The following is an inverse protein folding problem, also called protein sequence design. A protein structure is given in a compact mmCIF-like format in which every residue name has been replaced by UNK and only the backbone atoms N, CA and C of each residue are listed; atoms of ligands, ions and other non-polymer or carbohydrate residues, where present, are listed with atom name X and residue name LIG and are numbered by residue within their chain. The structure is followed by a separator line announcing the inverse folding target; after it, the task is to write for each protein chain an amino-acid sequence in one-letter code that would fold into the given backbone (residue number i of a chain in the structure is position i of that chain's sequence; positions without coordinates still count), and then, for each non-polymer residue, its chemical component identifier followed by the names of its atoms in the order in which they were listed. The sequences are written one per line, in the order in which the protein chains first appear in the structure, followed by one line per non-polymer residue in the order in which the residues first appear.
data_IF_176837163686
#
_entry.id   IF_176837163686
#
_cell.length_a   1.000
_cell.length_b   1.000
_cell.length_c   1.000
_cell.angle_alpha   90.00
_cell.angle_beta   90.00
_cell.angle_gamma   90.00
#
_symmetry.space_group_name_H-M   'P 1'
#
loop_
_entity.id
_entity.type
_entity.pdbx_description
1 polymer ?
#
# COMPACT_ATOMS: atom_id res chain seq x y z
N UNK A 1 -13.27 18.15 -5.93
CA UNK A 1 -11.54 17.61 -5.74
C UNK A 1 -12.62 16.70 -3.94
N UNK A 2 -12.74 15.55 -3.51
CA UNK A 2 -12.81 14.88 -2.48
C UNK A 2 -11.45 15.12 -1.32
N UNK A 3 -11.96 15.97 -0.59
CA UNK A 3 -10.95 16.01 0.57
C UNK A 3 -11.03 14.90 1.27
N UNK A 4 -9.96 13.74 1.12
CA UNK A 4 -9.72 12.59 1.91
C UNK A 4 -9.29 13.33 2.90
N UNK A 5 -9.59 13.34 4.58
CA UNK A 5 -9.15 13.66 5.61
C UNK A 5 -8.66 12.34 6.09
N UNK A 6 -7.20 12.22 5.76
CA UNK A 6 -6.72 11.04 6.20
C UNK A 6 -6.03 11.04 7.50
N UNK A 7 -6.28 10.87 8.42
CA UNK A 7 -6.02 11.40 9.55
C UNK A 7 -4.94 9.82 9.56
N UNK A 8 -3.74 10.30 9.44
CA UNK A 8 -2.17 9.37 8.98
C UNK A 8 -1.64 10.03 10.57
N UNK A 9 -0.89 9.38 11.17
CA UNK A 9 -0.03 10.10 11.84
C UNK A 9 1.54 9.26 11.33
N UNK A 10 3.06 9.68 12.65
CA UNK A 10 4.08 9.76 12.17
C UNK A 10 4.24 8.05 11.79
N UNK A 11 3.61 6.74 12.33
CA UNK A 11 3.98 5.79 12.54
C UNK A 11 3.23 5.17 10.96
N UNK A 12 2.06 5.82 10.33
CA UNK A 12 1.65 5.54 9.37
C UNK A 12 2.42 5.90 8.29
N UNK A 13 2.93 6.80 7.93
CA UNK A 13 3.67 7.87 7.56
C UNK A 13 5.09 6.87 7.15
N UNK A 14 5.59 6.22 8.20
CA UNK A 14 6.72 5.93 8.12
C UNK A 14 6.84 4.52 7.17
N UNK A 15 5.47 3.40 8.42
CA UNK A 15 5.20 2.62 6.88
C UNK A 15 4.88 2.54 5.97
N UNK A 16 3.94 3.65 5.40
CA UNK A 16 3.93 3.29 4.12
C UNK A 16 5.24 4.13 3.06
N UNK A 17 6.35 4.94 3.66
CA UNK A 17 7.57 5.30 3.29
C UNK A 17 7.77 3.64 3.20
N UNK A 18 8.22 2.74 3.88
CA UNK A 18 9.20 1.40 4.06
C UNK A 18 8.05 0.58 3.13
N UNK A 19 7.13 0.59 2.69
CA UNK A 19 6.32 -0.45 1.95
C UNK A 19 6.54 0.04 0.54
N UNK A 20 6.74 1.21 0.19
CA UNK A 20 6.98 2.37 -0.86
C UNK A 20 8.58 1.70 -1.20
N UNK A 21 9.43 1.61 -0.35
CA UNK A 21 10.85 1.57 -0.86
C UNK A 21 10.71 -0.55 -1.03
N UNK A 22 10.18 -0.86 -0.36
CA UNK A 22 10.41 -2.35 -0.68
C UNK A 22 9.63 -2.65 -2.18
N UNK A 23 8.80 -2.03 -2.36
CA UNK A 23 7.73 -2.02 -3.44
C UNK A 23 8.86 -1.40 -4.77
N UNK A 24 9.11 -0.11 -4.81
CA UNK A 24 10.21 0.05 -5.36
C UNK A 24 11.52 -1.22 -5.95
N UNK A 25 11.77 -2.16 -5.36
CA UNK A 25 12.20 -3.61 -6.21
C UNK A 25 11.61 -4.43 -7.01
N UNK A 26 10.58 -4.10 -7.12
CA UNK A 26 9.70 -4.51 -8.03
C UNK A 26 8.96 -3.80 -8.94
N UNK A 27 8.46 -2.55 -8.50
CA UNK A 27 8.12 -1.46 -9.57
C UNK A 27 8.51 -0.32 -10.27
N UNK A 28 9.66 -0.07 -9.24
CA UNK A 28 10.77 1.52 -10.15
C UNK A 28 9.83 2.40 -9.47
N UNK A 29 10.04 3.32 -10.27
CA UNK A 29 9.20 4.49 -9.84
C UNK A 29 7.99 4.62 -10.01
N UNK A 30 7.40 3.42 -10.35
CA UNK A 30 6.04 3.71 -9.99
C UNK A 30 5.39 2.76 -8.62
N UNK A 31 6.27 2.64 -7.97
CA UNK A 31 6.24 2.02 -6.88
C UNK A 31 5.02 2.81 -6.22
N UNK A 32 5.14 4.39 -6.12
CA UNK A 32 4.01 5.03 -4.85
C UNK A 32 2.90 5.22 -5.99
N UNK A 33 3.00 5.40 -6.96
CA UNK A 33 1.62 5.01 -7.76
C UNK A 33 1.10 3.50 -7.39
N UNK A 34 1.45 2.54 -7.47
CA UNK A 34 1.29 0.93 -7.33
C UNK A 34 0.48 1.02 -5.92
N UNK A 35 1.51 1.64 -4.57
CA UNK A 35 0.83 2.00 -3.14
C UNK A 35 -0.53 2.75 -3.74
N UNK A 36 -0.79 3.88 -4.21
CA UNK A 36 -1.95 4.72 -3.70
C UNK A 36 -3.03 3.60 -4.69
N UNK A 37 -2.70 3.12 -5.72
CA UNK A 37 -3.58 2.42 -6.70
C UNK A 37 -4.22 0.99 -5.92
N UNK A 38 -3.81 0.64 -4.75
CA UNK A 38 -3.80 -0.83 -3.61
C UNK A 38 -4.87 -0.54 -2.99
N UNK A 39 -5.19 -1.10 -2.52
CA UNK A 39 -6.06 -1.20 -1.24
C UNK A 39 -5.59 -1.02 0.17
N UNK A 40 -4.29 -0.77 -0.20
CA UNK A 40 -3.44 -0.25 1.60
C UNK A 40 -4.18 0.63 2.29
N UNK A 41 -4.16 1.83 1.44
CA UNK A 41 -4.56 3.21 2.14
C UNK A 41 -5.80 3.05 2.78
N UNK A 42 -6.52 2.53 2.07
CA UNK A 42 -7.99 2.18 2.53
C UNK A 42 -8.16 1.06 4.00
N UNK A 43 -7.28 -0.03 3.87
CA UNK A 43 -7.07 -0.45 4.99
C UNK A 43 -6.48 -0.10 6.15
N UNK A 44 -5.78 0.71 5.83
CA UNK A 44 -5.20 1.50 7.15
C UNK A 44 -6.52 2.24 7.96
N UNK A 45 -6.97 3.20 6.77
CA UNK A 45 -7.96 4.09 7.54
C UNK A 45 -9.01 2.90 8.60
N UNK A 46 -9.04 2.21 7.53
CA UNK A 46 -10.70 1.03 8.09
C UNK A 46 -10.24 0.18 9.63
N UNK A 47 -8.80 -0.11 9.48
CA UNK A 47 -8.07 -1.12 10.56
C UNK A 47 -6.85 -0.78 10.75
N UNK A 48 -6.37 0.23 11.05
CA UNK A 48 -4.69 0.37 11.28
C UNK A 48 -4.11 -0.95 12.58
N UNK A 49 -5.06 -1.30 13.15
CA UNK A 49 -4.40 -2.22 14.28
C UNK A 49 -4.23 -3.64 13.40
N UNK A 50 -4.74 -3.59 12.35
CA UNK A 50 -4.59 -5.14 11.75
C UNK A 50 -3.45 -4.84 10.41
N UNK A 51 -2.97 -3.30 10.56
CA UNK A 51 -2.05 -3.01 9.00
C UNK A 51 -1.01 -2.97 10.14
N UNK A 52 -0.46 -2.16 11.32
CA UNK A 52 0.34 -2.13 12.43
C UNK A 52 0.88 -3.63 12.52
N UNK A 53 -0.08 -4.44 12.87
CA UNK A 53 0.58 -5.86 12.95
C UNK A 53 1.20 -6.90 11.95
N UNK A 54 1.59 -6.22 10.79
CA UNK A 54 2.59 -7.02 9.89
C UNK A 54 3.35 -5.80 9.18
N UNK A 55 4.26 -6.27 8.65
CA UNK A 55 5.33 -5.47 8.46
C UNK A 55 5.63 -5.22 6.60
N UNK A 56 6.19 -4.50 6.74
CA UNK A 56 6.72 -4.05 5.01
C UNK A 56 6.50 -4.41 3.83
N UNK A 57 7.29 -5.83 4.41
CA UNK A 57 7.51 -6.85 3.13
C UNK A 57 5.90 -7.69 3.15
N UNK A 58 5.54 -7.82 4.02
CA UNK A 58 3.97 -8.53 4.11
C UNK A 58 3.33 -7.99 2.91
N UNK A 59 3.31 -6.29 3.47
CA UNK A 59 1.69 -5.20 2.60
C UNK A 59 2.58 -5.48 1.37
N UNK A 60 4.09 -5.06 0.49
CA UNK A 60 4.19 -5.02 -0.24
C UNK A 60 4.10 -6.60 -0.97
N UNK A 61 4.20 -7.79 -0.26
CA UNK A 61 3.71 -8.72 -0.94
C UNK A 61 1.90 -8.92 -1.79
N UNK A 62 1.45 -8.43 -0.65
CA UNK A 62 -0.26 -8.24 -0.71
C UNK A 62 0.02 -7.35 -1.97
N UNK A 63 -0.04 -5.98 -2.04
CA UNK A 63 0.09 -4.88 -2.76
C UNK A 63 0.73 -6.03 -4.47
N UNK A 64 1.65 -6.17 -4.50
CA UNK A 64 2.22 -7.37 -5.28
C UNK A 64 1.00 -7.82 -6.23
N UNK A 65 0.26 -8.90 -5.53
CA UNK A 65 -0.52 -9.98 -5.41
C UNK A 65 -1.82 -9.13 -6.13
N UNK A 66 -2.11 -8.42 -5.25
CA UNK A 66 -3.54 -7.22 -5.59
C UNK A 66 -3.42 -7.00 -7.23
N UNK A 67 -2.53 -6.82 -7.89
CA UNK A 67 -1.81 -6.37 -8.98
C UNK A 67 -2.08 -7.64 -10.09
N UNK A 68 -1.52 -8.36 -9.79
CA UNK A 68 -1.15 -9.53 -10.33
C UNK A 68 -2.72 -9.93 -10.83
N UNK A 69 -3.91 -10.38 -9.76
CA UNK A 69 -5.20 -10.66 -9.86
C UNK A 69 -5.70 -9.62 -10.83
N UNK A 70 -5.58 -8.40 -10.76
CA UNK A 70 -6.60 -7.24 -11.62
C UNK A 70 -5.54 -7.14 -12.78
N UNK A 71 -4.81 -7.42 -13.27
CA UNK A 71 -3.78 -7.59 -14.55
C UNK A 71 -4.32 -8.57 -15.22
N UNK A 72 -4.15 -10.49 -14.48
CA UNK A 72 -4.44 -11.48 -15.13
C UNK A 72 -6.56 -11.60 -14.84
N UNK A 73 -7.14 -11.01 -15.12
CA UNK A 73 -8.29 -10.82 -15.04
C UNK A 73 -8.81 -9.86 -16.55
N UNK A 74 -7.83 -9.24 -16.94
CA UNK A 74 -7.81 -8.17 -18.51
C UNK A 74 -7.15 -9.15 -19.71
N UNK A 75 -6.94 -10.55 -19.40
CA UNK A 75 -6.54 -11.35 -20.73
C UNK A 75 -7.58 -12.74 -20.81
#
# INVERSE_FOLDING_TARGET
MRKSNYNLDELDLDLILEITEELKRYFGNEARYILLESSFIRRLEENPEYVHHFDEKYWATVIKNELKHKYSILV
#
